data_IF_056757093733
#
_entry.id   IF_056757093733
#
_cell.length_a   1.000
_cell.length_b   1.000
_cell.length_c   1.000
_cell.angle_alpha   90.00
_cell.angle_beta   90.00
_cell.angle_gamma   90.00
#
_symmetry.space_group_name_H-M   'P 1'
#
loop_
_entity.id
_entity.type
_entity.pdbx_description
1 polymer ?
#
# COMPACT_ATOMS: atom_id res chain seq x y z
N UNK A 1 14.06 -12.21 3.21
CA UNK A 1 14.23 -10.81 3.58
C UNK A 1 15.29 -10.56 4.54
N UNK A 2 14.41 -10.71 5.95
CA UNK A 2 15.34 -10.58 7.13
C UNK A 2 16.50 -10.99 7.26
N UNK A 3 16.82 -12.27 6.81
CA UNK A 3 18.05 -12.90 6.91
C UNK A 3 18.90 -12.48 5.60
N UNK A 4 18.75 -12.29 4.20
CA UNK A 4 19.03 -11.72 3.20
C UNK A 4 19.70 -10.15 3.08
N UNK A 5 19.07 -9.30 3.14
CA UNK A 5 18.89 -8.20 3.30
C UNK A 5 19.70 -6.90 4.13
N UNK A 6 20.57 -6.17 3.40
CA UNK A 6 21.05 -5.15 4.60
C UNK A 6 20.25 -4.76 5.20
N UNK A 7 21.08 -4.00 6.38
CA UNK A 7 20.87 -2.85 7.46
C UNK A 7 19.93 -1.28 5.97
N UNK A 8 19.99 -1.22 5.58
CA UNK A 8 19.42 0.33 4.72
C UNK A 8 18.85 0.02 4.24
N UNK A 9 18.27 -1.59 3.33
CA UNK A 9 17.09 -2.16 2.37
C UNK A 9 15.71 -2.85 3.55
N UNK A 10 16.66 -2.97 4.67
CA UNK A 10 15.55 -3.31 5.58
C UNK A 10 15.11 -2.34 6.29
N UNK A 11 15.72 -1.05 6.30
CA UNK A 11 14.83 0.41 6.69
C UNK A 11 14.24 0.74 5.65
N UNK A 12 14.50 0.99 4.44
CA UNK A 12 13.45 1.14 3.08
C UNK A 12 12.49 0.50 3.21
N UNK A 13 12.51 -0.80 3.16
CA UNK A 13 10.90 -1.00 3.44
C UNK A 13 10.32 -1.31 4.46
N UNK A 14 10.78 -0.89 5.76
CA UNK A 14 10.31 -0.91 6.97
C UNK A 14 9.49 0.84 6.42
N UNK A 15 10.07 1.55 6.34
CA UNK A 15 9.83 2.82 6.49
C UNK A 15 8.62 3.15 5.49
N UNK A 16 8.98 2.56 3.93
CA UNK A 16 8.24 3.02 2.78
C UNK A 16 6.78 2.21 2.91
N UNK A 17 7.14 1.14 3.14
CA UNK A 17 6.00 0.00 3.34
C UNK A 17 4.90 -0.22 4.22
N UNK A 18 5.70 -0.30 5.57
CA UNK A 18 5.60 -0.64 7.08
C UNK A 18 5.03 0.93 7.55
N UNK A 19 5.39 2.50 6.91
CA UNK A 19 5.28 3.68 7.44
C UNK A 19 5.41 3.46 9.50
N UNK A 20 7.02 2.70 9.41
CA UNK A 20 7.22 2.42 10.32
C UNK A 20 7.93 3.36 11.36
N UNK A 21 8.04 4.07 12.10
CA UNK A 21 8.86 4.77 12.91
C UNK A 21 10.46 4.63 13.23
N UNK A 22 10.03 3.35 14.03
CA UNK A 22 10.79 2.87 14.65
C UNK A 22 12.29 2.03 13.39
N UNK A 23 11.99 1.73 11.97
CA UNK A 23 12.81 1.15 11.28
C UNK A 23 13.48 1.27 11.18
N UNK A 24 15.02 2.10 11.45
CA UNK A 24 15.80 2.09 11.84
C UNK A 24 16.93 0.85 12.94
N UNK A 25 15.77 1.57 14.35
CA UNK A 25 16.21 0.33 15.47
C UNK A 25 15.77 -1.28 15.36
N UNK A 26 14.55 -1.55 14.55
CA UNK A 26 14.07 -2.89 14.28
C UNK A 26 15.36 -3.29 13.35
N UNK A 27 15.72 -2.81 12.42
CA UNK A 27 16.49 -2.92 11.07
C UNK A 27 17.81 -3.70 12.01
N UNK A 28 18.37 -2.54 12.65
CA UNK A 28 19.75 -2.79 13.53
C UNK A 28 19.45 -4.17 14.29
N UNK A 29 18.64 -4.16 15.25
CA UNK A 29 18.40 -5.35 15.86
C UNK A 29 18.32 -6.86 15.22
N UNK A 30 17.69 -6.85 13.98
CA UNK A 30 17.55 -7.76 13.30
C UNK A 30 18.69 -7.92 12.76
N UNK A 31 19.56 -7.34 12.10
CA UNK A 31 20.94 -6.81 11.72
C UNK A 31 21.63 -8.21 12.57
N UNK A 32 21.90 -7.47 14.26
CA UNK A 32 22.81 -8.09 15.28
C UNK A 32 22.06 -9.49 15.57
N UNK A 33 20.83 -9.90 15.54
CA UNK A 33 20.66 -11.20 16.13
C UNK A 33 20.34 -12.20 15.14
N UNK A 34 20.77 -11.70 13.39
CA UNK A 34 20.83 -12.65 12.59
C UNK A 34 22.52 -13.13 11.92
N UNK A 35 22.84 -12.15 12.89
CA UNK A 35 24.65 -12.58 13.09
C UNK A 35 25.26 -13.90 13.57
N UNK A 36 24.30 -13.98 15.23
CA UNK A 36 23.83 -15.53 15.71
C UNK A 36 23.40 -16.80 14.95
N UNK A 37 22.22 -16.46 14.77
CA UNK A 37 21.66 -17.69 13.99
C UNK A 37 20.62 -16.66 13.37
N UNK A 38 20.39 -17.77 12.20
CA UNK A 38 18.82 -17.03 11.29
C UNK A 38 17.90 -17.30 11.91
N UNK A 39 16.97 -15.83 11.59
CA UNK A 39 15.48 -15.72 11.93
C UNK A 39 14.68 -17.05 11.50
N UNK A 40 13.84 -17.86 12.31
CA UNK A 40 13.11 -18.71 11.05
C UNK A 40 11.95 -18.82 11.50
N UNK A 41 11.29 -18.04 12.56
CA UNK A 41 10.13 -18.21 12.61
C UNK A 41 9.57 -16.70 12.68
N UNK A 42 8.19 -16.68 12.37
CA UNK A 42 6.86 -15.44 12.22
C UNK A 42 7.43 -14.88 14.15
N UNK A 43 7.60 -15.51 14.82
CA UNK A 43 7.32 -15.41 16.16
C UNK A 43 8.55 -14.85 16.51
N UNK A 44 9.78 -15.60 16.65
CA UNK A 44 11.03 -14.96 16.70
C UNK A 44 11.22 -13.67 16.19
N UNK A 45 10.56 -13.37 14.83
CA UNK A 45 11.02 -11.85 14.06
C UNK A 45 10.26 -10.94 15.31
N UNK A 46 8.41 -11.17 15.81
CA UNK A 46 7.75 -10.81 16.48
C UNK A 46 8.43 -10.34 17.60
N UNK A 47 8.99 -11.39 18.28
CA UNK A 47 9.67 -10.72 19.96
C UNK A 47 11.08 -9.80 19.24
N UNK A 48 11.94 -9.96 17.81
CA UNK A 48 12.86 -8.84 17.98
C UNK A 48 12.08 -7.36 17.77
N UNK A 49 11.27 -7.68 17.16
CA UNK A 49 10.69 -6.48 16.98
C UNK A 49 9.44 -5.70 18.58
N UNK A 50 9.48 -6.45 19.06
CA UNK A 50 8.89 -5.46 20.41
C UNK A 50 10.30 -5.67 21.33
N UNK A 51 11.23 -6.26 21.18
CA UNK A 51 12.33 -5.82 21.88
C UNK A 51 12.97 -4.41 21.41
N UNK A 52 12.95 -4.28 20.37
CA UNK A 52 13.33 -3.05 19.82
C UNK A 52 12.42 -1.98 19.59
N UNK A 53 11.30 -2.15 20.02
CA UNK A 53 10.07 -1.11 20.16
C UNK A 53 10.14 -0.60 21.23
N UNK A 54 9.82 0.88 21.57
CA UNK A 54 9.38 1.28 23.00
C UNK A 54 7.97 0.93 23.40
N UNK A 55 8.11 0.64 24.62
CA UNK A 55 6.29 0.24 24.89
C UNK A 55 4.92 1.59 24.86
N UNK A 56 4.83 1.83 23.65
CA UNK A 56 3.94 2.67 23.52
C UNK A 56 2.61 1.93 23.73
N UNK A 57 1.42 3.00 24.31
CA UNK A 57 0.37 2.51 24.50
C UNK A 57 -0.35 2.56 22.64
N UNK A 58 -0.93 1.08 22.18
CA UNK A 58 -1.38 1.28 20.95
C UNK A 58 -2.40 -0.01 20.66
N UNK A 59 -3.48 0.18 20.16
CA UNK A 59 -4.12 -0.98 19.85
C UNK A 59 -3.76 -1.51 18.74
N UNK A 60 -2.82 -1.15 17.93
CA UNK A 60 -2.08 -2.36 16.95
C UNK A 60 -0.82 -3.16 17.68
N UNK A 61 -0.77 -4.05 17.33
CA UNK A 61 0.75 -5.25 17.61
C UNK A 61 1.71 -4.54 16.87
N UNK A 62 2.67 -3.90 17.77
CA UNK A 62 4.27 -3.46 17.79
C UNK A 62 4.43 -4.16 15.93
N UNK A 63 4.64 -5.65 15.55
CA UNK A 63 4.77 -6.16 14.22
C UNK A 63 4.21 -5.97 13.54
N UNK A 64 3.14 -5.55 13.42
CA UNK A 64 2.34 -5.21 12.43
C UNK A 64 2.59 -4.46 11.38
N UNK A 65 3.31 -3.37 11.31
CA UNK A 65 3.81 -2.92 10.07
C UNK A 65 5.05 -3.36 9.71
N UNK A 66 5.60 -4.14 10.00
CA UNK A 66 7.08 -4.79 9.72
C UNK A 66 6.51 -5.75 8.90
N UNK A 67 5.19 -6.40 9.57
CA UNK A 67 5.04 -8.00 8.48
C UNK A 67 4.26 -7.35 7.37
N UNK A 68 3.76 -6.07 7.35
CA UNK A 68 2.86 -5.43 6.43
C UNK A 68 4.00 -5.22 5.21
N UNK A 69 5.24 -4.69 5.83
CA UNK A 69 6.30 -4.38 4.89
C UNK A 69 6.62 -5.83 4.07
N UNK A 70 7.07 -6.70 4.89
CA UNK A 70 7.84 -7.83 4.44
C UNK A 70 6.61 -8.54 3.28
N UNK A 71 5.50 -8.36 3.68
CA UNK A 71 4.04 -8.83 2.58
C UNK A 71 4.55 -8.49 1.38
N UNK A 72 4.37 -6.77 1.50
CA UNK A 72 4.32 -6.26 0.33
C UNK A 72 5.62 -6.18 -0.65
N UNK A 73 6.91 -5.87 0.01
CA UNK A 73 7.84 -6.26 -0.50
C UNK A 73 8.06 -7.72 -1.51
N UNK A 74 7.80 -8.79 -0.72
CA UNK A 74 7.57 -10.37 -1.21
C UNK A 74 6.69 -10.35 -2.41
N UNK A 75 5.73 -9.97 -2.08
CA UNK A 75 4.52 -10.06 -3.03
C UNK A 75 4.39 -9.15 -4.36
N UNK A 76 5.19 -7.78 -4.18
CA UNK A 76 5.26 -6.87 -4.86
C UNK A 76 4.20 -6.32 -4.75
N UNK A 77 2.97 -6.54 -4.16
CA UNK A 77 2.29 -5.76 -4.07
C UNK A 77 2.02 -4.25 -4.66
N UNK A 78 2.56 -3.85 -4.45
CA UNK A 78 2.20 -2.14 -4.65
C UNK A 78 3.01 -2.37 -6.49
N UNK A 79 3.81 -2.82 -6.84
CA UNK A 79 4.24 -2.77 -8.30
C UNK A 79 3.41 -3.52 -9.19
N UNK A 80 2.60 -4.62 -8.57
CA UNK A 80 1.24 -5.52 -9.05
C UNK A 80 0.28 -4.50 -9.33
N UNK A 81 -0.61 -3.72 -8.26
CA UNK A 81 -1.25 -2.46 -8.66
C UNK A 81 -1.03 -1.64 -9.05
N UNK A 82 0.31 -1.18 -9.15
CA UNK A 82 0.75 -0.11 -10.28
C UNK A 82 0.42 -0.64 -11.84
N UNK A 83 0.68 -2.07 -12.15
CA UNK A 83 0.71 -2.41 -13.67
C UNK A 83 -0.54 -2.72 -14.04
N UNK A 84 -1.29 -3.36 -13.48
CA UNK A 84 -2.56 -3.67 -13.31
C UNK A 84 -3.65 -2.28 -13.65
N UNK A 85 -3.08 -1.29 -13.07
CA UNK A 85 -3.99 0.28 -13.31
C UNK A 85 -3.94 0.68 -14.35
N UNK A 86 -2.41 0.39 -15.24
CA UNK A 86 -2.27 0.92 -16.36
C UNK A 86 -3.11 -0.38 -17.62
N UNK A 87 -2.64 -1.22 -17.49
CA UNK A 87 -3.12 -2.60 -18.31
C UNK A 87 -5.02 -2.50 -17.92
N UNK A 88 -5.68 -2.50 -17.09
CA UNK A 88 -6.70 -2.68 -17.41
C UNK A 88 -7.61 -1.21 -18.20
N UNK A 89 -6.85 -0.14 -18.61
CA UNK A 89 -7.07 1.05 -19.24
C UNK A 89 -7.27 0.60 -20.62
N UNK A 90 -6.33 -0.30 -21.07
CA UNK A 90 -6.14 -0.16 -22.66
C UNK A 90 -6.77 -1.87 -22.99
N UNK A 91 -7.43 -2.22 -22.21
CA UNK A 91 -8.68 -3.22 -21.90
C UNK A 91 -10.25 -3.06 -21.83
N UNK A 92 -10.23 -1.92 -22.00
CA UNK A 92 -11.79 -2.03 -21.53
C UNK A 92 -12.47 -0.59 -22.64
N UNK A 93 -13.78 -1.18 -23.41
CA UNK A 93 -14.36 -0.05 -23.67
C UNK A 93 -14.98 1.21 -23.47
N UNK A 94 -15.09 2.34 -24.03
CA UNK A 94 -15.96 3.74 -24.16
C UNK A 94 -17.15 3.10 -22.74
N UNK A 95 -17.54 3.06 -21.59
CA UNK A 95 -18.58 3.20 -20.59
C UNK A 95 -17.99 2.23 -19.77
N UNK A 96 -17.34 1.26 -20.40
CA UNK A 96 -16.61 0.02 -19.06
C UNK A 96 -16.25 0.86 -17.44
N UNK A 97 -16.74 -0.06 -16.53
CA UNK A 97 -16.41 0.45 -14.86
C UNK A 97 -14.92 -0.62 -14.33
N UNK A 98 -14.91 0.21 -13.51
CA UNK A 98 -13.13 -0.06 -12.91
C UNK A 98 -13.89 0.23 -11.39
N UNK A 99 -13.69 -0.64 -11.05
CA UNK A 99 -14.06 -1.00 -9.20
C UNK A 99 -13.10 -1.72 -8.58
N UNK A 100 -12.24 -0.70 -7.54
CA UNK A 100 -10.89 -1.51 -7.28
C UNK A 100 -11.42 -0.95 -5.93
N UNK A 101 -10.45 -2.30 -4.82
CA UNK A 101 -11.00 -2.40 -3.60
C UNK A 101 -9.40 -2.29 -2.67
N UNK A 102 -8.94 -1.31 -1.90
CA UNK A 102 -7.77 -1.30 -1.25
C UNK A 102 -7.68 -1.78 0.06
N UNK A 103 -7.29 -2.49 0.43
CA UNK A 103 -7.10 -2.72 2.16
C UNK A 103 -5.68 -1.72 3.32
N UNK A 104 -5.65 -1.16 2.82
CA UNK A 104 -4.00 -0.25 2.86
C UNK A 104 -3.88 1.02 2.64
N UNK A 105 -3.18 2.33 3.15
CA UNK A 105 -2.66 3.04 2.96
C UNK A 105 -1.98 3.64 1.19
N UNK A 106 -1.48 2.62 1.55
CA UNK A 106 -0.17 2.30 0.04
C UNK A 106 -0.97 2.02 -0.85
N UNK A 107 -2.23 1.38 -1.02
CA UNK A 107 -2.29 1.46 -2.56
C UNK A 107 -3.92 1.70 -2.76
N UNK A 108 -4.49 2.16 -1.69
CA UNK A 108 -5.35 3.53 -2.07
C UNK A 108 -4.42 4.74 -2.37
N UNK A 109 -3.69 4.84 -1.95
CA UNK A 109 -2.64 5.90 -2.50
C UNK A 109 -2.59 6.20 -3.90
N UNK A 110 -1.68 5.03 -4.44
CA UNK A 110 -1.31 4.56 -5.80
C UNK A 110 -3.01 4.68 -6.75
N UNK A 111 -3.86 3.91 -6.36
CA UNK A 111 -5.39 3.91 -6.96
C UNK A 111 -5.94 5.39 -7.06
N UNK A 112 -5.71 6.12 -5.73
CA UNK A 112 -5.95 7.43 -6.01
C UNK A 112 -5.20 8.53 -6.85
N UNK A 113 -4.12 8.16 -6.58
CA UNK A 113 -3.34 9.13 -8.02
C UNK A 113 -3.41 8.70 -8.97
N UNK A 114 -3.33 7.91 -9.44
CA UNK A 114 -3.83 7.16 -10.87
C UNK A 114 -4.53 7.73 -11.55
N UNK A 115 -5.99 7.74 -10.70
CA UNK A 115 -7.55 7.83 -11.22
C UNK A 115 -7.63 9.35 -11.29
N UNK A 116 -6.64 9.83 -10.39
CA UNK A 116 -6.81 11.31 -10.02
C UNK A 116 -6.02 12.24 -11.90
N UNK A 117 -4.97 11.61 -12.00
CA UNK A 117 -4.08 11.78 -12.91
C UNK A 117 -4.34 11.42 -14.38
N UNK A 118 -5.49 10.03 -14.80
CA UNK A 118 -6.39 9.88 -15.54
C UNK A 118 -7.32 10.61 -15.86
N UNK A 119 -8.37 11.28 -15.16
CA UNK A 119 -9.26 11.78 -15.16
C UNK A 119 -9.07 13.45 -15.12
N UNK A 120 -7.70 14.28 -15.47
CA UNK A 120 -7.29 14.92 -15.44
C UNK A 120 -7.47 15.67 -16.91
N UNK A 121 -8.39 16.73 -17.15
CA UNK A 121 -8.51 17.55 -18.59
C UNK A 121 -7.20 18.03 -19.04
N UNK A 122 -6.31 18.82 -17.96
CA UNK A 122 -5.12 19.43 -18.73
C UNK A 122 -4.42 18.85 -17.14
N UNK A 123 -2.81 18.54 -18.04
CA UNK A 123 -1.44 18.29 -17.28
C UNK A 123 -0.62 18.96 -17.42
N UNK A 124 -0.22 19.93 -18.15
CA UNK A 124 0.22 20.83 -18.25
C UNK A 124 0.08 22.41 -17.69
N UNK A 125 1.19 23.59 -18.15
CA UNK A 125 1.24 24.60 -17.58
C UNK A 125 1.38 25.87 -18.55
N UNK A 126 1.10 25.17 -19.45
CA UNK A 126 1.03 25.94 -21.22
C UNK A 126 0.03 26.86 -21.63
N UNK A 127 0.40 27.94 -21.92
CA UNK A 127 -0.55 28.60 -22.54
C UNK A 127 -1.39 28.33 -23.77
N UNK A 128 -1.05 27.09 -24.52
CA UNK A 128 -2.02 26.33 -25.31
C UNK A 128 -2.25 25.02 -24.79
N UNK A 129 -2.95 24.75 -24.46
CA UNK A 129 -2.81 22.96 -23.74
C UNK A 129 -3.31 22.23 -25.06
N UNK A 130 -2.25 21.31 -24.89
CA UNK A 130 -1.86 19.72 -26.16
C UNK A 130 -2.52 18.50 -25.48
N UNK A 131 -2.83 18.39 -24.06
CA UNK A 131 -2.70 17.04 -23.15
C UNK A 131 -3.74 16.48 -23.60
N UNK A 132 -3.59 14.85 -23.59
CA UNK A 132 -4.52 13.95 -24.53
C UNK A 132 -5.79 14.02 -23.95
N UNK A 133 -7.10 13.76 -23.77
CA UNK A 133 -8.10 14.15 -23.17
C UNK A 133 -8.15 13.07 -21.92
N UNK A 134 -8.88 13.41 -21.04
CA UNK A 134 -8.94 12.07 -19.91
C UNK A 134 -9.25 10.96 -20.64
N UNK A 135 -9.07 9.84 -19.87
CA UNK A 135 -9.36 8.42 -20.28
C UNK A 135 -10.54 7.53 -19.59
N UNK A 136 -10.59 8.42 -18.44
CA UNK A 136 -11.91 8.35 -17.52
C UNK A 136 -12.40 9.18 -16.95
N UNK A 137 -13.52 9.27 -16.23
CA UNK A 137 -14.22 9.70 -15.02
C UNK A 137 -14.24 8.99 -13.83
N UNK A 138 -14.33 10.05 -12.95
CA UNK A 138 -14.57 9.38 -11.65
C UNK A 138 -15.69 9.17 -11.01
N UNK A 139 -16.19 8.42 -11.04
CA UNK A 139 -17.55 8.17 -10.56
C UNK A 139 -18.05 8.32 -9.09
N UNK A 140 -16.85 8.29 -8.14
CA UNK A 140 -16.72 8.89 -6.75
C UNK A 140 -15.58 9.43 -6.41
N UNK A 141 -15.96 10.67 -5.83
CA UNK A 141 -14.34 11.91 -5.35
C UNK A 141 -14.26 11.38 -3.80
N UNK A 142 -14.85 10.41 -3.75
CA UNK A 142 -14.01 9.77 -1.84
C UNK A 142 -14.33 8.62 -1.79
N UNK A 143 -13.33 8.03 -1.53
CA UNK A 143 -13.83 6.38 -1.44
C UNK A 143 -14.69 5.87 -0.81
N UNK A 144 -15.19 4.75 -0.72
CA UNK A 144 -16.89 4.25 -0.50
C UNK A 144 -15.70 3.27 0.72
N UNK A 145 -16.72 3.70 2.17
CA UNK A 145 -15.98 2.87 3.23
C UNK A 145 -17.11 1.90 3.72
N UNK A 146 -16.90 0.94 4.14
CA UNK A 146 -17.60 -0.44 4.82
C UNK A 146 -18.50 0.58 5.89
N UNK A 147 -19.82 0.13 5.98
CA UNK A 147 -20.99 -0.02 6.87
C UNK A 147 -20.54 -0.30 8.17
N UNK A 148 -21.30 0.46 9.37
CA UNK A 148 -20.52 -0.20 10.59
C UNK A 148 -21.47 -1.38 10.61
N UNK A 149 -23.04 -2.08 10.00
CA UNK A 149 -23.07 -3.59 9.96
C UNK A 149 -22.36 -4.48 9.27
N UNK A 150 -21.48 -3.85 8.07
CA UNK A 150 -20.59 -4.54 7.54
C UNK A 150 -19.43 -4.96 8.36
N UNK A 151 -18.63 -4.05 8.75
CA UNK A 151 -17.61 -4.29 9.83
C UNK A 151 -17.82 -4.60 10.89
N UNK A 152 -19.35 -4.85 11.32
CA UNK A 152 -19.63 -6.30 12.63
C UNK A 152 -19.64 -7.18 11.69
N UNK A 153 -20.28 -7.34 10.77
CA UNK A 153 -20.07 -9.25 10.09
C UNK A 153 -19.33 -9.26 9.70
N UNK A 154 -18.31 -8.33 9.36
CA UNK A 154 -16.77 -8.63 8.33
C UNK A 154 -15.90 -7.72 9.00
N UNK A 155 -15.30 -7.96 10.24
CA UNK A 155 -13.65 -6.98 10.32
C UNK A 155 -13.06 -6.80 9.71
N UNK A 156 -12.66 -7.47 8.44
CA UNK A 156 -11.55 -7.26 7.71
C UNK A 156 -11.78 -6.60 7.07
N UNK A 157 -13.52 -5.39 6.76
CA UNK A 157 -13.85 -4.71 6.11
C UNK A 157 -13.50 -3.48 6.43
N UNK A 158 -13.50 -3.29 7.75
CA UNK A 158 -12.94 -2.09 7.86
C UNK A 158 -12.08 -0.83 7.67
N UNK A 159 -10.75 -1.60 6.84
CA UNK A 159 -9.67 -0.79 6.05
C UNK A 159 -9.98 -0.96 4.40
N UNK A 160 -10.82 -1.62 4.42
CA UNK A 160 -11.66 -1.38 3.24
C UNK A 160 -11.99 -0.46 2.22
N UNK A 161 -11.58 0.46 1.42
CA UNK A 161 -11.33 1.73 0.22
C UNK A 161 -12.23 1.42 -1.09
N UNK A 162 -12.92 1.14 -1.23
CA UNK A 162 -13.80 1.12 -2.71
C UNK A 162 -13.72 2.15 -3.52
N UNK A 163 -12.77 2.47 -4.61
CA UNK A 163 -12.86 3.40 -5.94
C UNK A 163 -13.63 3.26 -6.73
N UNK A 164 -14.27 3.76 -7.63
CA UNK A 164 -14.54 3.88 -8.92
C UNK A 164 -14.49 4.86 -9.77
N UNK A 165 -14.57 4.43 -11.04
CA UNK A 165 -14.06 5.20 -12.40
C UNK A 165 -15.24 4.48 -13.75
N UNK A 166 -15.47 5.20 -14.51
CA UNK A 166 -15.94 4.89 -15.70
C UNK A 166 -14.80 5.31 -16.53
N UNK A 167 -14.72 4.31 -18.01
CA UNK A 167 -14.21 4.75 -18.89
C UNK A 167 -14.52 5.52 -20.06
N UNK A 168 -14.31 6.55 -20.69
CA UNK A 168 -14.44 7.13 -21.37
C UNK A 168 -14.40 7.09 -22.93
N UNK A 169 -13.03 6.19 -23.07
CA UNK A 169 -13.00 5.66 -24.34
C UNK A 169 -12.73 3.89 -24.16
#
# INVERSE_FOLDING_TARGET
VVNAYKEDELVAIFSEYGEERFSKRIAKKIIEVRRTAPIRTTKELADIIIEATPRIKSNIHPATRVFQAIRIEVNQELKNVKNVLHDILDLLDAGGIISVISFHSLEDRIVKQFFKFESQKCRCNDMICKCPPPKIELVNKKPIMASEKEIKENPPSRSAKLRVVKAIR
#
